data_IF_185561533663
#
_entry.id   IF_185561533663
#
_cell.length_a   1.000
_cell.length_b   1.000
_cell.length_c   1.000
_cell.angle_alpha   90.00
_cell.angle_beta   90.00
_cell.angle_gamma   90.00
#
_symmetry.space_group_name_H-M   'P 1'
#
loop_
_entity.id
_entity.type
_entity.pdbx_description
1 polymer ?
#
# COMPACT_ATOMS: atom_id res chain seq x y z
N UNK A 1 11.85 -16.18 -19.52
CA UNK A 1 11.86 -16.95 -18.64
C UNK A 1 11.76 -16.73 -17.44
N UNK A 2 10.21 -16.96 -17.13
CA UNK A 2 9.28 -15.77 -16.18
C UNK A 2 8.12 -17.00 -15.22
N UNK A 3 8.23 -18.06 -15.48
CA UNK A 3 7.29 -18.80 -15.26
C UNK A 3 7.40 -20.13 -13.64
N UNK A 4 8.47 -20.29 -13.26
CA UNK A 4 8.91 -21.31 -12.77
C UNK A 4 8.45 -20.60 -10.83
N UNK A 5 8.82 -19.09 -10.29
CA UNK A 5 8.81 -18.12 -9.37
C UNK A 5 7.12 -17.97 -9.15
N UNK A 6 6.66 -18.11 -10.27
CA UNK A 6 4.59 -17.70 -10.32
C UNK A 6 4.01 -18.64 -9.70
N UNK A 7 4.55 -20.00 -10.31
CA UNK A 7 4.20 -21.33 -10.15
C UNK A 7 4.15 -22.03 -8.38
N UNK A 8 5.70 -21.21 -8.30
CA UNK A 8 5.76 -21.94 -7.06
C UNK A 8 5.04 -21.08 -5.72
N UNK A 9 5.13 -19.80 -6.28
CA UNK A 9 4.76 -18.50 -5.03
C UNK A 9 2.90 -19.51 -4.96
N UNK A 10 2.15 -19.46 -6.37
CA UNK A 10 0.69 -20.13 -6.07
C UNK A 10 0.64 -21.03 -5.24
N UNK A 11 1.53 -21.85 -5.68
CA UNK A 11 1.44 -23.62 -4.88
C UNK A 11 1.72 -23.15 -3.54
N UNK A 12 2.26 -22.50 -3.09
CA UNK A 12 2.41 -22.42 -1.52
C UNK A 12 1.67 -21.72 -0.91
N UNK A 13 1.21 -20.59 -1.71
CA UNK A 13 -0.24 -19.79 -1.18
C UNK A 13 -1.83 -20.96 -0.90
N UNK A 14 -1.93 -21.80 -1.87
CA UNK A 14 -2.99 -22.96 -1.26
C UNK A 14 -2.64 -24.23 -0.79
N UNK A 15 -1.35 -24.24 -0.53
CA UNK A 15 -0.80 -25.10 0.39
C UNK A 15 -0.95 -24.35 1.78
N UNK A 16 -0.88 -23.39 1.98
CA UNK A 16 -1.18 -22.85 3.29
C UNK A 16 -2.39 -22.40 3.43
N UNK A 17 -3.56 -22.12 2.36
CA UNK A 17 -4.71 -22.00 2.36
C UNK A 17 -5.52 -23.54 2.99
N UNK A 18 -5.14 -24.82 2.41
CA UNK A 18 -5.48 -26.05 2.92
C UNK A 18 -4.91 -26.39 3.95
N UNK A 19 -3.49 -26.27 4.41
CA UNK A 19 -3.34 -26.21 5.86
C UNK A 19 -4.06 -25.48 6.91
N UNK A 20 -4.09 -24.60 6.95
CA UNK A 20 -4.74 -23.45 7.96
C UNK A 20 -6.57 -24.14 7.70
N UNK A 21 -7.00 -24.04 6.60
CA UNK A 21 -8.52 -25.13 6.66
C UNK A 21 -8.72 -26.29 7.40
N UNK A 22 -7.37 -27.25 6.96
CA UNK A 22 -7.42 -28.48 8.00
C UNK A 22 -7.24 -28.10 9.09
N UNK A 23 -6.34 -27.26 9.57
CA UNK A 23 -6.29 -26.99 11.01
C UNK A 23 -7.20 -26.46 11.71
N UNK A 24 -7.43 -25.31 11.34
CA UNK A 24 -8.99 -24.78 11.80
C UNK A 24 -10.10 -25.62 12.20
N UNK A 25 -10.54 -26.78 11.19
CA UNK A 25 -11.31 -27.35 11.09
C UNK A 25 -11.21 -28.45 12.20
N UNK A 26 -10.09 -28.94 12.65
CA UNK A 26 -9.13 -29.94 13.30
C UNK A 26 -10.04 -29.37 14.73
N UNK A 27 -9.11 -28.17 15.21
CA UNK A 27 -9.41 -27.02 16.09
C UNK A 27 -10.99 -27.10 16.82
N UNK A 28 -11.70 -26.51 15.19
CA UNK A 28 -13.61 -26.16 15.61
C UNK A 28 -13.94 -27.51 15.92
N UNK A 29 -13.70 -28.90 15.50
CA UNK A 29 -14.43 -29.97 15.38
C UNK A 29 -13.98 -30.52 17.24
N UNK A 30 -12.63 -30.66 17.27
CA UNK A 30 -11.93 -30.58 18.67
C UNK A 30 -12.70 -29.88 20.23
N UNK A 31 -13.21 -28.58 19.44
CA UNK A 31 -13.59 -27.63 20.39
C UNK A 31 -15.62 -28.23 20.55
N UNK A 32 -15.94 -28.40 19.34
CA UNK A 32 -17.35 -29.08 19.54
C UNK A 32 -17.74 -30.34 20.11
N UNK A 33 -16.28 -31.15 20.15
CA UNK A 33 -16.45 -32.45 21.19
C UNK A 33 -16.24 -32.16 22.83
N UNK A 34 -15.18 -31.52 23.22
CA UNK A 34 -15.08 -30.44 24.15
C UNK A 34 -16.62 -30.07 24.79
N UNK A 35 -17.20 -29.24 23.90
CA UNK A 35 -18.46 -29.10 24.47
C UNK A 35 -19.97 -29.79 24.31
N UNK A 36 -19.30 -31.55 24.59
CA UNK A 36 -20.19 -32.27 24.59
C UNK A 36 -21.18 -33.06 23.53
N UNK A 37 -20.77 -32.36 22.29
CA UNK A 37 -21.12 -32.52 21.05
C UNK A 37 -20.66 -34.30 20.89
N UNK A 38 -21.80 -35.62 20.60
CA UNK A 38 -21.43 -36.52 19.64
C UNK A 38 -20.75 -36.33 18.43
N UNK A 39 -19.76 -37.12 18.73
CA UNK A 39 -19.03 -37.28 17.04
C UNK A 39 -19.57 -37.14 15.96
N UNK A 40 -20.80 -37.60 15.49
CA UNK A 40 -21.48 -37.07 14.18
C UNK A 40 -21.98 -35.81 14.67
N UNK A 41 -22.32 -35.19 15.67
CA UNK A 41 -22.94 -33.76 15.80
C UNK A 41 -21.66 -32.60 15.85
N UNK A 42 -20.87 -32.95 16.27
CA UNK A 42 -19.46 -32.50 16.55
C UNK A 42 -18.52 -32.11 15.04
N UNK A 43 -18.83 -32.66 13.93
CA UNK A 43 -18.81 -32.21 12.82
C UNK A 43 -19.86 -30.97 12.25
N UNK A 44 -21.02 -31.34 12.36
CA UNK A 44 -22.18 -29.60 11.88
C UNK A 44 -21.53 -28.62 12.87
N UNK A 45 -21.66 -28.99 14.10
CA UNK A 45 -21.39 -27.87 15.34
C UNK A 45 -19.92 -27.51 14.88
N UNK A 46 -19.06 -27.84 14.99
CA UNK A 46 -17.68 -27.49 14.05
C UNK A 46 -17.43 -26.55 13.10
N UNK A 47 -18.26 -27.39 11.69
CA UNK A 47 -18.40 -26.16 10.46
C UNK A 47 -19.06 -25.33 11.21
N UNK A 48 -20.29 -25.10 12.05
CA UNK A 48 -20.91 -23.67 12.27
C UNK A 48 -20.19 -22.75 12.96
N UNK A 49 -19.27 -23.29 14.09
CA UNK A 49 -18.11 -22.25 14.32
C UNK A 49 -17.05 -21.77 13.70
N UNK A 50 -16.79 -22.50 12.68
CA UNK A 50 -15.44 -22.24 11.87
C UNK A 50 -16.72 -20.90 10.88
N UNK A 51 -17.74 -21.09 10.69
CA UNK A 51 -18.49 -20.42 9.64
C UNK A 51 -18.53 -18.67 10.41
N UNK A 52 -19.01 -18.98 11.76
CA UNK A 52 -19.22 -17.77 13.02
C UNK A 52 -17.47 -16.92 13.22
N UNK A 53 -16.56 -17.95 13.36
CA UNK A 53 -15.47 -17.65 13.27
C UNK A 53 -15.06 -16.61 12.05
N UNK A 54 -14.95 -17.35 11.47
CA UNK A 54 -14.71 -16.57 9.94
C UNK A 54 -16.00 -14.95 9.34
N UNK A 55 -16.94 -15.38 9.71
CA UNK A 55 -18.01 -14.48 9.50
C UNK A 55 -17.46 -13.14 10.19
N UNK A 56 -17.27 -13.46 11.40
CA UNK A 56 -16.61 -12.54 12.88
C UNK A 56 -15.51 -11.85 12.13
N UNK A 57 -15.20 -12.54 11.76
CA UNK A 57 -13.16 -11.95 11.32
C UNK A 57 -13.60 -11.22 10.02
N UNK A 58 -14.19 -11.61 9.35
CA UNK A 58 -14.38 -10.64 8.07
C UNK A 58 -15.28 -9.43 8.22
N UNK A 59 -16.42 -9.51 9.22
CA UNK A 59 -17.22 -8.13 10.11
C UNK A 59 -16.06 -7.24 10.56
N UNK A 60 -15.56 -7.79 11.54
CA UNK A 60 -14.45 -6.80 12.25
C UNK A 60 -13.72 -6.46 11.12
N UNK A 61 -13.14 -7.07 10.37
CA UNK A 61 -11.93 -6.95 9.19
C UNK A 61 -12.30 -5.72 8.44
N UNK A 62 -14.05 -5.72 8.17
CA UNK A 62 -14.48 -4.93 7.17
C UNK A 62 -15.01 -3.74 8.46
N UNK A 63 -15.27 -3.71 9.21
CA UNK A 63 -15.44 -2.43 10.08
C UNK A 63 -13.81 -1.51 10.45
N UNK A 64 -12.96 -2.52 10.48
CA UNK A 64 -11.75 -1.50 10.50
C UNK A 64 -11.30 -1.00 9.37
N UNK A 65 -11.37 -1.63 7.96
CA UNK A 65 -11.13 -1.12 6.82
C UNK A 65 -12.40 0.27 6.56
N UNK A 66 -13.45 0.05 6.94
CA UNK A 66 -14.33 2.00 7.10
C UNK A 66 -13.78 2.73 7.66
N UNK A 67 -12.88 1.97 8.79
CA UNK A 67 -13.56 3.24 10.32
C UNK A 67 -11.59 3.74 9.58
N UNK A 68 -10.45 2.65 8.89
CA UNK A 68 -9.42 3.37 8.61
C UNK A 68 -9.68 4.31 7.51
N UNK A 69 -10.18 3.62 6.14
CA UNK A 69 -10.70 4.88 4.99
C UNK A 69 -11.44 5.97 5.22
N UNK A 70 -12.39 5.88 6.25
CA UNK A 70 -13.04 7.22 6.88
C UNK A 70 -12.14 7.83 7.17
N UNK A 71 -10.74 7.70 8.15
CA UNK A 71 -10.27 8.18 8.61
C UNK A 71 -9.13 9.02 7.72
N UNK A 72 -8.72 8.24 7.18
CA UNK A 72 -8.00 8.57 5.19
C UNK A 72 -8.11 10.10 5.13
N UNK A 73 -10.03 9.28 4.71
CA UNK A 73 -10.19 10.37 3.41
C UNK A 73 -10.26 11.54 3.99
N UNK A 74 -11.14 11.68 5.24
CA UNK A 74 -11.28 12.68 5.79
C UNK A 74 -10.33 13.83 6.77
N UNK A 75 -9.50 13.12 7.21
CA UNK A 75 -8.49 14.11 8.07
C UNK A 75 -7.47 13.94 7.66
N UNK A 76 -6.27 12.29 7.20
CA UNK A 76 -5.00 11.93 6.91
C UNK A 76 -5.18 12.18 5.54
N UNK A 77 -5.59 12.20 4.36
CA UNK A 77 -5.40 12.57 2.99
C UNK A 77 -4.65 13.68 2.69
N UNK A 78 -5.03 14.71 3.03
CA UNK A 78 -4.70 16.26 2.93
C UNK A 78 -2.96 16.63 3.64
N UNK A 79 -3.28 16.23 4.80
CA UNK A 79 -1.84 16.83 5.91
C UNK A 79 -1.05 15.34 4.78
N UNK A 80 -0.87 14.30 4.62
CA UNK A 80 -0.13 13.31 3.96
C UNK A 80 0.96 13.71 2.60
N UNK A 81 -0.37 13.98 2.03
CA UNK A 81 -0.31 14.68 0.39
C UNK A 81 1.05 16.06 0.93
N UNK A 82 0.41 16.91 1.91
CA UNK A 82 1.34 18.17 2.18
C UNK A 82 2.70 17.53 3.04
N UNK A 83 2.85 16.70 3.87
CA UNK A 83 3.95 16.08 4.60
C UNK A 83 5.17 15.94 2.95
N UNK A 84 4.18 14.83 2.17
CA UNK A 84 5.14 14.07 1.25
C UNK A 84 5.76 14.79 0.45
N UNK A 85 4.66 16.40 -0.13
CA UNK A 85 5.11 17.43 -0.86
C UNK A 85 6.44 17.83 0.23
N UNK A 86 6.51 17.99 1.33
CA UNK A 86 7.52 18.98 1.77
C UNK A 86 8.87 17.92 1.76
N UNK A 87 8.45 16.55 1.91
CA UNK A 87 9.74 15.68 1.58
C UNK A 87 10.13 15.41 0.44
N UNK A 88 9.76 16.16 -0.26
CA UNK A 88 9.86 15.96 -2.08
C UNK A 88 10.95 17.18 -2.03
N UNK A 89 10.13 18.24 -1.98
CA UNK A 89 10.94 19.28 -1.60
C UNK A 89 12.34 19.57 -0.70
N UNK A 90 12.86 19.52 0.22
CA UNK A 90 13.49 18.77 1.38
C UNK A 90 14.55 18.00 0.52
N UNK A 91 14.25 16.76 -0.24
CA UNK A 91 14.77 15.81 -0.64
C UNK A 91 15.70 16.76 -2.13
N UNK A 92 15.14 17.62 -2.95
CA UNK A 92 15.54 18.16 -3.52
C UNK A 92 15.30 17.29 -5.20
N UNK A 93 13.93 16.51 -5.01
CA UNK A 93 13.47 15.50 -5.94
C UNK A 93 13.45 16.57 -7.21
N UNK A 94 14.27 15.92 -8.67
CA UNK A 94 13.99 16.51 -9.94
C UNK A 94 12.76 16.48 -10.12
N UNK A 95 12.11 17.84 -11.13
CA UNK A 95 11.08 17.35 -12.00
C UNK A 95 10.34 16.16 -12.81
N UNK A 96 9.59 15.98 -12.69
CA UNK A 96 8.92 14.69 -13.65
C UNK A 96 8.94 14.64 -15.36
N UNK A 97 10.23 14.31 -15.86
CA UNK A 97 9.69 14.83 -17.51
C UNK A 97 9.10 14.13 -18.37
N UNK A 98 8.02 13.77 -17.92
CA UNK A 98 6.88 13.15 -18.81
C UNK A 98 6.00 12.97 -17.51
N UNK A 99 4.77 12.80 -18.72
CA UNK A 99 3.50 12.13 -17.09
C UNK A 99 3.18 10.90 -17.55
N UNK A 100 3.48 10.32 -15.98
CA UNK A 100 3.31 8.92 -15.98
C UNK A 100 2.03 8.81 -15.80
N UNK A 101 1.95 7.41 -15.65
CA UNK A 101 0.70 6.39 -15.36
C UNK A 101 0.65 5.78 -14.14
N UNK A 102 2.22 5.48 -13.81
CA UNK A 102 2.18 5.17 -12.66
C UNK A 102 3.16 6.06 -11.58
N UNK A 103 3.20 6.24 -9.92
CA UNK A 103 4.23 6.90 -9.85
C UNK A 103 5.28 6.17 -9.07
N UNK A 104 5.04 4.84 -9.27
CA UNK A 104 6.70 4.03 -8.91
C UNK A 104 7.20 4.16 -10.65
N UNK A 105 6.98 4.57 -11.88
CA UNK A 105 7.94 4.76 -13.17
C UNK A 105 8.57 6.11 -12.64
N UNK A 106 8.27 7.48 -12.17
CA UNK A 106 8.74 8.55 -11.39
C UNK A 106 9.53 8.22 -10.87
N UNK A 107 9.54 7.75 -9.61
CA UNK A 107 10.35 7.09 -8.79
C UNK A 107 11.54 6.47 -8.40
N UNK A 108 11.43 5.19 -9.76
CA UNK A 108 12.26 4.38 -10.56
C UNK A 108 13.42 5.53 -11.33
N UNK A 109 12.87 6.55 -12.37
CA UNK A 109 13.42 7.15 -12.50
C UNK A 109 14.12 8.02 -11.93
N UNK A 110 14.12 9.01 -10.78
CA UNK A 110 14.63 9.50 -9.59
C UNK A 110 15.67 8.65 -9.16
N UNK A 111 15.61 6.97 -9.21
CA UNK A 111 16.32 6.32 -8.51
C UNK A 111 17.78 5.66 -9.28
N UNK A 112 17.24 5.98 -10.99
CA UNK A 112 18.19 5.83 -11.75
C UNK A 112 19.18 7.46 -12.51
N UNK A 113 18.55 7.87 -12.39
CA UNK A 113 19.16 9.48 -12.63
C UNK A 113 20.09 9.33 -12.00
N UNK A 114 21.50 10.05 -12.46
CA UNK A 114 22.99 10.27 -12.30
C UNK A 114 23.05 11.59 -11.89
N UNK A 115 22.04 12.35 -12.30
CA UNK A 115 22.14 13.86 -11.59
C UNK A 115 21.25 13.91 -10.15
N UNK A 116 20.20 12.81 -9.90
CA UNK A 116 19.34 13.23 -9.14
C UNK A 116 20.28 13.42 -7.55
N UNK A 117 19.88 14.06 -6.64
CA UNK A 117 20.84 13.96 -5.36
C UNK A 117 20.72 12.94 -4.89
N UNK A 118 21.44 12.16 -3.42
CA UNK A 118 21.31 11.46 -3.30
C UNK A 118 20.02 11.29 -2.22
N UNK A 119 19.67 12.13 -1.50
CA UNK A 119 18.54 12.38 -0.93
C UNK A 119 17.53 12.29 -1.63
N UNK A 120 17.09 12.09 -2.71
CA UNK A 120 16.34 12.26 -3.24
C UNK A 120 15.98 10.92 -4.00
N UNK A 121 17.08 10.38 -4.18
CA UNK A 121 17.08 8.69 -4.32
C UNK A 121 16.96 8.12 -3.46
N UNK A 122 17.49 7.95 -2.41
CA UNK A 122 17.07 7.55 -1.03
C UNK A 122 15.69 7.75 -0.64
N UNK A 123 15.04 8.83 -1.07
CA UNK A 123 13.40 9.34 -0.35
C UNK A 123 12.53 7.78 -1.44
N UNK A 124 13.34 8.18 -2.75
CA UNK A 124 12.51 6.96 -3.65
C UNK A 124 12.49 6.25 -3.88
N UNK A 125 13.89 5.12 -4.04
CA UNK A 125 14.19 4.21 -3.32
C UNK A 125 13.18 3.34 -1.86
N UNK A 126 13.35 3.98 -0.53
CA UNK A 126 12.32 3.72 0.17
C UNK A 126 10.90 3.82 0.03
N UNK A 127 10.59 4.86 -0.78
CA UNK A 127 9.11 4.83 -1.09
C UNK A 127 8.40 3.87 -1.39
N UNK A 128 9.45 3.31 -2.63
CA UNK A 128 9.07 2.17 -3.58
C UNK A 128 9.09 1.07 -2.66
N UNK A 129 10.26 0.55 -1.79
CA UNK A 129 10.02 -0.49 -0.75
C UNK A 129 8.92 -0.59 -0.29
N UNK A 130 8.65 0.82 0.59
CA UNK A 130 7.53 0.63 1.37
C UNK A 130 6.41 -0.14 0.53
N UNK A 131 6.07 0.47 -0.73
CA UNK A 131 4.68 -0.05 -1.72
C UNK A 131 5.10 -1.68 -2.04
N UNK A 132 6.59 -1.80 -2.27
CA UNK A 132 6.55 -3.76 -2.49
C UNK A 132 6.04 -4.39 -1.33
N UNK A 133 6.37 -3.74 -0.47
CA UNK A 133 6.58 -3.91 1.03
C UNK A 133 4.91 -4.28 1.43
N UNK A 134 4.12 -3.26 1.02
CA UNK A 134 2.93 -3.39 1.48
C UNK A 134 2.37 -4.35 0.09
N UNK A 135 2.29 -4.69 -1.17
CA UNK A 135 2.19 -5.65 -1.55
C UNK A 135 2.28 -6.65 -1.31
N UNK A 136 3.47 -7.09 -0.85
CA UNK A 136 4.01 -8.32 -0.75
C UNK A 136 3.48 -8.94 0.81
N UNK A 137 3.26 -7.90 1.63
CA UNK A 137 2.15 -8.32 2.84
C UNK A 137 0.65 -8.26 2.73
N UNK A 138 0.17 -8.29 1.76
CA UNK A 138 -1.16 -8.51 2.07
C UNK A 138 -1.80 -7.06 2.44
N UNK A 139 -1.38 -5.91 2.70
CA UNK A 139 -1.78 -4.83 3.22
C UNK A 139 -2.22 -4.44 1.97
N UNK A 140 -3.27 -4.49 0.94
CA UNK A 140 -3.46 -3.75 -0.61
C UNK A 140 -4.36 -2.72 -0.41
N UNK A 141 -5.18 -1.97 1.21
CA UNK A 141 -5.84 -1.36 0.77
C UNK A 141 -4.40 0.30 1.27
N UNK A 142 -3.66 -0.52 2.09
CA UNK A 142 -2.73 1.08 2.43
C UNK A 142 -1.60 1.24 1.37
N UNK A 143 -1.34 -0.06 0.35
CA UNK A 143 -0.80 0.41 -0.69
C UNK A 143 -1.86 1.28 -1.32
N UNK A 144 -2.94 1.36 -1.68
CA UNK A 144 -3.56 1.99 -2.60
C UNK A 144 -3.92 3.07 -1.91
N UNK A 145 -4.05 3.75 -1.17
CA UNK A 145 -3.87 4.68 0.15
C UNK A 145 -2.38 5.81 -0.05
N UNK A 146 -1.04 4.67 -0.02
CA UNK A 146 -0.10 5.02 -0.36
C UNK A 146 0.66 5.91 -1.88
N UNK A 147 0.02 4.98 -3.09
CA UNK A 147 -0.22 5.17 -4.12
C UNK A 147 -0.50 6.35 -4.23
N UNK A 148 -1.70 6.48 -3.71
CA UNK A 148 -2.84 7.51 -3.99
C UNK A 148 -2.31 8.84 -3.51
N UNK A 149 -1.07 9.23 -2.37
CA UNK A 149 -0.83 10.13 -1.91
C UNK A 149 0.45 10.66 -2.49
N UNK A 150 1.39 9.61 -2.73
CA UNK A 150 2.62 9.70 -3.90
C UNK A 150 2.36 10.47 -5.24
N UNK A 151 0.92 10.19 -5.79
CA UNK A 151 0.53 10.49 -6.79
C UNK A 151 0.21 12.29 -6.95
N UNK A 152 -0.60 12.50 -5.88
CA UNK A 152 -1.45 13.78 -5.83
C UNK A 152 0.12 14.60 -5.09
N UNK A 153 1.07 14.18 -4.93
CA UNK A 153 1.99 14.82 -4.31
C UNK A 153 2.93 15.17 -5.20
N UNK A 154 2.88 14.07 -5.99
CA UNK A 154 4.31 14.11 -7.40
C UNK A 154 3.24 15.22 -8.20
N UNK A 155 1.98 15.58 -8.30
CA UNK A 155 1.91 16.25 -9.39
C UNK A 155 1.36 17.70 -8.70
N UNK A 156 1.50 17.77 -7.18
CA UNK A 156 1.43 19.09 -6.69
C UNK A 156 3.02 19.40 -6.44
N UNK A 157 3.74 18.81 -6.68
CA UNK A 157 5.33 19.28 -6.89
C UNK A 157 5.57 19.81 -7.81
N UNK A 158 5.02 19.10 -9.15
CA UNK A 158 5.36 19.31 -9.96
C UNK A 158 4.54 21.06 -10.24
N UNK A 159 3.25 21.22 -10.06
CA UNK A 159 3.07 22.43 -10.65
C UNK A 159 3.44 24.03 -9.31
N UNK A 160 3.84 23.62 -7.76
CA UNK A 160 4.87 24.53 -7.70
C UNK A 160 5.77 24.99 -7.73
N UNK A 161 6.71 24.12 -8.38
CA UNK A 161 8.19 24.12 -9.14
C UNK A 161 7.99 24.50 -10.51
N UNK A 162 7.18 23.99 -11.04
CA UNK A 162 6.71 24.86 -12.24
C UNK A 162 6.47 26.75 -12.51
N UNK A 163 5.54 26.99 -11.25
CA UNK A 163 5.00 28.43 -10.78
C UNK A 163 6.66 28.85 -10.09
N UNK A 164 7.36 28.42 -9.17
CA UNK A 164 8.29 29.06 -8.84
C UNK A 164 9.38 29.53 -10.05
N UNK A 165 9.62 28.50 -10.80
CA UNK A 165 10.55 28.98 -12.48
C UNK A 165 9.97 29.85 -12.78
N UNK A 166 8.62 29.91 -13.42
CA UNK A 166 7.72 31.23 -14.06
C UNK A 166 8.25 32.24 -13.07
N UNK A 167 8.12 32.47 -12.23
CA UNK A 167 8.28 34.02 -11.20
C UNK A 167 9.32 33.63 -10.91
N UNK A 168 11.13 33.24 -10.92
CA UNK A 168 12.18 33.57 -11.33
C UNK A 168 12.32 34.09 -12.73
N UNK A 169 11.94 33.48 -13.72
CA UNK A 169 12.35 34.37 -15.33
C UNK A 169 11.40 35.33 -15.27
N UNK A 170 10.15 35.67 -14.71
CA UNK A 170 9.24 36.79 -14.36
C UNK A 170 10.59 38.17 -13.71
N UNK A 171 11.24 37.93 -12.44
CA UNK A 171 11.10 39.14 -12.16
C UNK A 171 12.89 38.94 -12.49
N UNK A 172 13.94 37.62 -13.20
CA UNK A 172 15.16 38.37 -14.00
C UNK A 172 15.22 39.10 -15.09
N UNK A 173 13.34 38.86 -15.48
CA UNK A 173 13.57 39.60 -17.01
C UNK A 173 12.94 41.08 -16.91
N UNK A 174 12.70 41.70 -15.50
CA UNK A 174 12.31 42.67 -14.88
C UNK A 174 13.39 44.15 -15.11
N UNK A 175 12.90 44.85 -16.13
CA UNK A 175 13.72 46.21 -16.16
C UNK A 175 14.70 46.50 -14.56
N UNK A 176 15.52 46.40 -14.31
CA UNK A 176 15.79 47.21 -13.41
C UNK A 176 15.86 48.71 -13.08
N UNK A 177 14.97 49.20 -12.74
CA UNK A 177 14.79 50.43 -12.60
C UNK A 177 16.00 51.50 -11.70
#
# INVERSE_FOLDING_TARGET
MGTQFTSTSRRAYWLSVLFGLVTDGLIAYLAALAFGSDAFAAVGVGALILVAVYAFQMLYGLISLCRYAALFFLFDKRRRIATTVGQMEDAGMPLPGRFYGDPTEYLREVVSDKEAPPNAKLMAGATIGALETLRATNHAFLAMCLMMVVEQAIAKYSERQSLAWRQSFQEASAPRA
#
